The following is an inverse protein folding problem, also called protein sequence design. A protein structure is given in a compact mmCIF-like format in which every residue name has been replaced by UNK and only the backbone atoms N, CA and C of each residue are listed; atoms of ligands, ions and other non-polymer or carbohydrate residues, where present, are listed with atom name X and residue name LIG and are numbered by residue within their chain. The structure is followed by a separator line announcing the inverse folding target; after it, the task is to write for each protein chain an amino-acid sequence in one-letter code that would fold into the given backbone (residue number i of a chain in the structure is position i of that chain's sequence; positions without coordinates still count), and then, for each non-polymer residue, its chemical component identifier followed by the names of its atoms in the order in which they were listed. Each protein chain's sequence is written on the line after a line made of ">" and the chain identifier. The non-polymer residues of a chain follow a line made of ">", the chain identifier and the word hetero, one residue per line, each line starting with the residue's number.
data_IF_160244103368
#
_entry.id   IF_160244103368
#
_cell.length_a   1.000
_cell.length_b   1.000
_cell.length_c   1.000
_cell.angle_alpha   90.00
_cell.angle_beta   90.00
_cell.angle_gamma   90.00
#
_symmetry.space_group_name_H-M   'P 1'
#
loop_
_entity.id
_entity.type
_entity.pdbx_description
1 polymer ?
#
# COMPACT_ATOMS: atom_id res chain seq x y z
N UNK A 1 0.41 -8.66 -6.61
CA UNK A 1 0.01 -8.52 -5.20
C UNK A 1 -1.07 -7.31 -4.94
N UNK A 2 -0.76 -6.64 -4.76
CA UNK A 2 -1.01 -5.32 -4.70
C UNK A 2 -2.18 -4.43 -6.08
N UNK A 3 -2.06 -4.79 -7.03
CA UNK A 3 -2.82 -4.73 -8.36
C UNK A 3 -3.81 -6.07 -8.70
N UNK A 4 -2.64 -7.30 -8.25
CA UNK A 4 -3.89 -8.11 -8.55
C UNK A 4 -4.89 -8.30 -7.14
N UNK A 5 -4.85 -7.65 -6.15
CA UNK A 5 -6.17 -7.62 -5.18
C UNK A 5 -6.95 -6.68 -6.03
N UNK A 6 -7.14 -5.70 -6.33
CA UNK A 6 -7.90 -4.47 -7.01
C UNK A 6 -9.04 -5.27 -8.39
N UNK A 7 -7.88 -6.04 -8.94
CA UNK A 7 -8.19 -7.01 -9.85
C UNK A 7 -9.39 -7.98 -9.53
N UNK A 8 -9.03 -8.77 -8.42
CA UNK A 8 -10.59 -9.88 -8.23
C UNK A 8 -11.98 -9.33 -7.14
N UNK A 9 -11.37 -7.94 -6.68
CA UNK A 9 -12.61 -7.14 -6.85
C UNK A 9 -13.24 -7.13 -7.85
N UNK A 10 -12.91 -6.73 -9.17
CA UNK A 10 -13.95 -6.76 -10.25
C UNK A 10 -14.74 -8.19 -10.49
N UNK A 11 -15.85 -7.64 -11.54
CA UNK A 11 -16.99 -8.74 -11.62
C UNK A 11 -16.17 -9.71 -12.65
N UNK A 12 -16.24 -11.03 -12.63
CA UNK A 12 -15.63 -12.29 -12.96
C UNK A 12 -15.35 -11.92 -14.62
N UNK A 13 -16.98 -11.24 -15.08
CA UNK A 13 -17.14 -11.78 -16.62
C UNK A 13 -16.28 -10.30 -17.13
N UNK A 14 -15.81 -9.68 -16.88
CA UNK A 14 -15.26 -8.31 -17.37
C UNK A 14 -13.64 -8.79 -17.08
N UNK A 15 -12.85 -9.49 -15.78
CA UNK A 15 -11.94 -9.99 -15.87
C UNK A 15 -11.57 -10.86 -16.87
N UNK A 16 -12.45 -11.94 -17.20
CA UNK A 16 -12.03 -12.48 -18.55
C UNK A 16 -11.84 -11.56 -19.61
N UNK A 17 -13.29 -10.55 -19.91
CA UNK A 17 -12.60 -9.75 -20.91
C UNK A 17 -11.74 -8.69 -21.12
N UNK A 18 -11.59 -8.28 -20.44
CA UNK A 18 -10.45 -7.24 -20.09
C UNK A 18 -8.98 -7.39 -19.37
N UNK A 19 -9.00 -9.09 -19.07
CA UNK A 19 -7.17 -9.80 -18.90
C UNK A 19 -6.34 -8.76 -19.62
N UNK A 20 -6.10 -8.42 -21.06
CA UNK A 20 -5.16 -7.86 -21.50
C UNK A 20 -4.70 -6.50 -21.56
N UNK A 21 -5.59 -6.19 -21.14
CA UNK A 21 -6.31 -4.40 -21.23
C UNK A 21 -5.42 -4.38 -19.84
N UNK A 22 -5.86 -5.58 -18.63
CA UNK A 22 -5.12 -5.35 -17.32
C UNK A 22 -3.65 -5.29 -16.91
N UNK A 23 -3.16 -6.57 -17.79
CA UNK A 23 -1.92 -7.07 -18.26
C UNK A 23 -1.15 -5.73 -18.70
N UNK A 24 -1.36 -5.16 -19.81
CA UNK A 24 -0.85 -4.19 -20.21
C UNK A 24 -0.57 -3.01 -19.15
N UNK A 25 -2.26 -2.54 -18.10
CA UNK A 25 -1.66 -1.43 -17.87
C UNK A 25 -0.39 -1.69 -16.45
N UNK A 26 -0.78 -3.03 -15.74
CA UNK A 26 0.52 -3.24 -14.92
C UNK A 26 1.50 -3.37 -15.26
N UNK A 27 1.92 -4.06 -16.34
CA UNK A 27 3.47 -4.03 -16.86
C UNK A 27 3.41 -2.47 -17.12
N UNK A 28 3.26 -1.81 -17.98
CA UNK A 28 3.81 -0.80 -17.75
C UNK A 28 3.70 0.81 -16.77
N UNK A 29 2.80 0.50 -15.12
CA UNK A 29 2.77 0.65 -14.08
C UNK A 29 3.88 0.20 -12.96
N UNK A 30 4.25 -1.23 -13.42
CA UNK A 30 5.30 -1.58 -12.37
C UNK A 30 6.85 -1.34 -13.15
N UNK A 31 6.74 -1.20 -14.64
CA UNK A 31 8.02 -1.24 -15.53
C UNK A 31 7.67 0.67 -16.47
N UNK A 32 8.44 1.76 -16.01
CA UNK A 32 7.94 2.57 -17.25
C UNK A 32 8.95 3.49 -17.78
N UNK A 33 9.21 3.99 -18.34
CA UNK A 33 10.31 4.99 -18.95
C UNK A 33 9.54 6.13 -18.42
N UNK A 34 11.00 7.15 -17.98
CA UNK A 34 10.53 8.40 -17.26
C UNK A 34 11.69 9.30 -18.45
N UNK A 35 10.98 10.20 -18.95
CA UNK A 35 11.76 11.67 -19.14
C UNK A 35 12.21 12.44 -17.80
N UNK A 36 13.55 12.40 -17.81
CA UNK A 36 14.06 13.62 -16.93
C UNK A 36 13.95 14.77 -17.42
N UNK A 37 14.13 15.62 -16.37
CA UNK A 37 14.51 17.55 -17.24
C UNK A 37 16.00 17.73 -17.93
N UNK A 38 16.55 16.57 -17.55
CA UNK A 38 18.19 16.56 -18.63
C UNK A 38 17.68 16.08 -19.69
N UNK A 39 16.51 15.73 -20.04
CA UNK A 39 16.24 15.13 -21.69
C UNK A 39 16.43 13.66 -21.35
N UNK A 40 17.50 13.17 -20.73
CA UNK A 40 17.13 11.18 -20.39
C UNK A 40 16.23 10.94 -20.30
N UNK A 41 16.36 10.14 -20.62
CA UNK A 41 15.09 8.41 -20.43
C UNK A 41 15.70 7.55 -19.63
N UNK A 42 15.02 6.87 -18.77
CA UNK A 42 15.37 6.08 -17.78
C UNK A 42 14.25 5.28 -17.50
N UNK A 43 14.47 3.95 -16.85
CA UNK A 43 13.64 3.02 -16.57
C UNK A 43 13.43 3.12 -14.75
N UNK A 44 12.03 3.26 -14.72
CA UNK A 44 11.91 3.16 -13.06
C UNK A 44 10.96 2.26 -12.90
N UNK A 45 10.81 1.71 -12.00
CA UNK A 45 10.35 -0.11 -11.67
C UNK A 45 10.00 -0.02 -10.25
N UNK A 46 10.36 1.09 -9.34
CA UNK A 46 10.40 0.88 -7.65
C UNK A 46 8.99 2.36 -7.81
N UNK A 47 8.38 2.40 -6.86
CA UNK A 47 7.46 3.76 -6.28
C UNK A 47 6.58 3.57 -7.13
N UNK A 48 5.01 4.31 -6.41
CA UNK A 48 3.44 4.80 -7.36
C UNK A 48 4.04 6.24 -7.65
N UNK A 49 3.82 6.24 -8.56
CA UNK A 49 3.55 7.44 -9.91
C UNK A 49 3.02 8.64 -9.10
N UNK A 50 3.87 9.60 -8.99
CA UNK A 50 2.60 10.76 -8.70
C UNK A 50 1.82 11.13 -10.24
N UNK A 51 0.75 11.42 -9.92
CA UNK A 51 -0.46 11.87 -11.03
C UNK A 51 -0.76 10.83 -11.82
N UNK A 52 -0.11 9.52 -11.74
CA UNK A 52 -1.25 8.53 -12.38
C UNK A 52 -2.89 8.64 -11.95
N UNK A 53 -3.58 7.95 -12.50
CA UNK A 53 -4.97 7.99 -12.61
C UNK A 53 -5.46 7.23 -10.88
N UNK A 54 -4.57 6.42 -10.85
CA UNK A 54 -5.13 5.89 -9.64
C UNK A 54 -4.09 5.94 -8.36
N UNK A 55 -3.25 6.55 -8.44
CA UNK A 55 -2.07 6.84 -7.46
C UNK A 55 -2.93 7.31 -5.67
N UNK A 56 -4.05 8.11 -5.68
CA UNK A 56 -4.04 8.52 -4.50
C UNK A 56 -5.06 7.23 -4.08
N UNK A 57 -6.44 6.47 -4.90
CA UNK A 57 -6.64 5.31 -3.95
C UNK A 57 -5.46 4.04 -3.85
N UNK A 58 -4.56 3.90 -4.80
CA UNK A 58 -3.80 2.95 -4.54
C UNK A 58 -3.17 2.70 -3.24
N UNK A 59 -2.43 4.58 -3.10
CA UNK A 59 -1.98 4.95 -1.69
C UNK A 59 -2.86 4.65 -0.45
N UNK A 60 -3.92 5.41 -0.65
CA UNK A 60 -5.04 5.12 0.17
C UNK A 60 -5.12 3.22 1.00
N UNK A 61 -5.28 2.63 0.00
CA UNK A 61 -5.39 1.29 0.34
C UNK A 61 -3.88 0.59 1.07
N UNK A 62 -2.42 0.96 0.33
CA UNK A 62 -1.65 0.55 0.70
C UNK A 62 -1.23 0.90 2.09
N UNK A 63 -1.36 2.29 2.69
CA UNK A 63 -1.75 3.11 3.73
C UNK A 63 -2.66 2.23 5.00
N UNK A 64 -3.78 1.73 4.39
CA UNK A 64 -4.61 0.73 5.23
C UNK A 64 -4.10 -0.15 5.38
N UNK A 65 -3.73 -0.91 4.36
CA UNK A 65 -2.76 -2.29 4.77
C UNK A 65 -1.37 -2.05 5.67
N UNK A 66 -1.27 -1.67 5.63
CA UNK A 66 0.13 -1.19 6.44
C UNK A 66 0.10 -0.36 8.15
N UNK A 67 -1.08 -0.01 8.25
CA UNK A 67 -1.58 0.41 9.35
C UNK A 67 -2.08 -1.07 9.86
N UNK A 68 -2.75 -1.93 9.04
CA UNK A 68 -3.35 -3.18 9.65
C UNK A 68 -2.03 -4.00 10.28
N UNK A 69 -1.31 -4.02 9.00
CA UNK A 69 0.47 -4.86 9.52
C UNK A 69 0.83 -4.42 10.33
N UNK A 70 1.39 -3.09 10.44
CA UNK A 70 2.21 -2.48 12.16
C UNK A 70 1.29 -3.17 13.21
N UNK A 71 -0.33 -2.82 13.68
CA UNK A 71 -0.69 -2.77 14.44
C UNK A 71 -1.06 -4.77 15.02
N UNK A 72 -0.65 -5.83 13.53
CA UNK A 72 -0.34 -6.92 14.02
C UNK A 72 0.75 -6.99 14.36
N UNK A 73 1.75 -6.78 14.20
CA UNK A 73 3.14 -6.73 14.08
C UNK A 73 3.22 -5.99 15.69
N UNK A 74 2.98 -5.21 16.08
CA UNK A 74 2.96 -4.44 17.12
C UNK A 74 2.48 -5.01 18.40
N UNK A 75 0.63 -6.14 17.53
CA UNK A 75 0.45 -6.48 18.59
C UNK A 75 0.51 -8.13 18.69
N UNK A 76 1.75 -8.91 18.78
CA UNK A 76 2.39 -9.99 18.69
C UNK A 76 1.47 -10.71 19.65
N UNK A 77 1.07 -12.08 19.99
CA UNK A 77 0.74 -12.49 21.43
C UNK A 77 -0.60 -11.72 21.66
N UNK A 78 -1.27 -11.04 21.18
CA UNK A 78 -2.54 -10.71 21.80
C UNK A 78 -3.73 -10.99 20.69
N UNK A 79 -4.84 -10.87 21.26
CA UNK A 79 -5.76 -10.90 20.67
C UNK A 79 -6.02 -10.00 19.81
N UNK A 80 -5.53 -10.17 18.52
CA UNK A 80 -5.60 -8.65 17.06
C UNK A 80 -7.20 -8.45 17.13
N UNK A 81 -7.93 -9.73 17.05
CA UNK A 81 -9.36 -9.13 16.38
C UNK A 81 -9.68 -8.18 16.91
N UNK A 82 -9.74 -8.88 18.41
CA UNK A 82 -10.39 -7.93 19.53
C UNK A 82 -10.43 -6.43 19.58
N UNK A 83 -8.99 -6.00 19.59
CA UNK A 83 -8.12 -4.96 19.69
C UNK A 83 -8.37 -4.37 18.28
N UNK A 84 -8.36 -4.77 17.33
CA UNK A 84 -8.47 -4.42 15.87
C UNK A 84 -9.84 -3.67 15.94
N UNK A 85 -11.24 -4.04 16.68
CA UNK A 85 -12.33 -3.80 16.61
C UNK A 85 -12.43 -2.19 17.03
N UNK A 86 -11.68 -1.51 17.91
CA UNK A 86 -11.20 -0.43 18.60
C UNK A 86 -10.42 0.36 17.51
N UNK A 87 -10.00 -0.21 16.33
CA UNK A 87 -9.02 0.75 16.33
C UNK A 87 -9.51 1.67 14.79
N UNK A 88 -9.42 2.81 14.83
CA UNK A 88 -10.11 3.68 13.98
C UNK A 88 -8.75 4.41 13.21
N UNK A 89 -8.84 4.76 12.35
CA UNK A 89 -8.32 5.08 10.77
C UNK A 89 -9.01 6.47 10.26
N UNK A 90 -8.50 7.68 10.07
CA UNK A 90 -9.12 8.15 8.76
C UNK A 90 -7.31 8.16 7.81
N UNK A 91 -7.44 8.05 6.56
CA UNK A 91 -6.46 8.14 5.67
C UNK A 91 -6.89 8.79 4.19
N UNK A 92 -5.53 9.61 3.72
CA UNK A 92 -5.97 10.45 2.82
C UNK A 92 -4.65 10.20 1.86
N UNK A 93 -4.57 9.68 0.86
CA UNK A 93 -3.16 9.04 0.17
C UNK A 93 -1.88 8.33 1.68
N UNK A 94 -0.84 8.80 1.17
CA UNK A 94 0.02 8.86 2.50
C UNK A 94 -0.15 9.13 3.87
N UNK A 95 -1.19 9.97 4.05
CA UNK A 95 -1.55 11.04 4.98
C UNK A 95 -2.65 9.52 5.84
N UNK A 96 -2.47 9.99 7.27
CA UNK A 96 -3.18 9.25 8.21
C UNK A 96 -3.24 9.56 9.35
N UNK A 97 -4.68 9.56 10.17
CA UNK A 97 -4.49 10.15 11.50
C UNK A 97 -5.57 8.53 12.04
N UNK A 98 -4.86 8.20 13.03
CA UNK A 98 -5.38 6.72 13.59
C UNK A 98 -5.37 6.94 15.29
N UNK A 99 -6.00 6.13 15.77
CA UNK A 99 -6.60 6.04 17.44
C UNK A 99 -6.41 4.61 17.54
N UNK A 100 -5.34 3.84 18.32
CA UNK A 100 -5.61 2.60 19.52
C UNK A 100 -5.76 2.39 19.97
N UNK A 101 -6.12 1.20 20.36
CA UNK A 101 -6.72 0.79 22.06
C UNK A 101 -5.19 0.50 23.04
N UNK A 102 -4.11 0.23 21.95
CA UNK A 102 -2.97 -0.54 22.86
C UNK A 102 -1.84 0.38 21.62
N UNK A 103 -1.13 2.08 22.43
CA UNK A 103 -0.03 1.85 22.03
C UNK A 103 0.96 1.68 22.90
N UNK A 104 2.10 0.83 22.70
CA UNK A 104 3.51 0.72 23.78
C UNK A 104 4.11 2.10 23.72
N UNK A 105 4.95 2.90 24.83
CA UNK A 105 6.09 3.63 25.25
C UNK A 105 6.88 3.52 24.23
N UNK A 106 7.62 2.37 23.23
CA UNK A 106 8.31 2.46 22.95
C UNK A 106 7.48 2.11 21.26
N UNK A 107 6.66 2.31 20.95
CA UNK A 107 6.18 2.40 19.71
C UNK A 107 6.62 3.20 18.26
N UNK A 108 7.51 4.00 18.43
CA UNK A 108 7.84 4.78 17.28
C UNK A 108 9.38 3.90 16.82
N UNK A 109 9.94 3.15 17.87
CA UNK A 109 10.71 2.60 17.70
C UNK A 109 10.35 1.65 17.37
N UNK A 110 9.71 0.78 17.77
CA UNK A 110 9.30 -0.42 17.06
C UNK A 110 9.04 -0.51 15.61
N UNK A 111 8.05 0.77 15.06
CA UNK A 111 7.32 0.33 14.10
C UNK A 111 8.38 1.19 12.68
N UNK A 112 9.61 1.83 13.37
CA UNK A 112 10.86 1.91 12.73
C UNK A 112 11.54 1.02 12.15
N UNK A 113 12.15 -0.29 13.76
CA UNK A 113 12.54 -1.12 13.15
C UNK A 113 11.58 -2.31 12.49
N UNK A 114 10.26 -2.26 12.39
CA UNK A 114 9.76 -3.24 11.79
C UNK A 114 9.61 -2.86 9.80
N UNK A 115 10.00 -1.64 9.66
CA UNK A 115 9.96 -1.30 8.39
C UNK A 115 11.17 -1.01 7.58
N UNK A 116 12.26 -1.10 8.52
CA UNK A 116 13.74 -1.22 8.37
C UNK A 116 13.48 -2.96 7.95
N UNK A 117 13.41 -3.83 8.97
CA UNK A 117 13.75 -5.02 8.86
C UNK A 117 12.53 -6.65 7.68
N UNK A 118 11.71 -5.31 7.73
CA UNK A 118 10.58 -6.16 7.20
C UNK A 118 10.25 -5.45 5.49
N UNK A 119 10.41 -4.76 5.16
CA UNK A 119 10.42 -3.72 4.00
C UNK A 119 11.83 -2.79 3.41
N UNK A 120 12.44 -3.00 4.12
CA UNK A 120 14.17 -2.56 4.00
C UNK A 120 13.84 -1.32 3.98
N UNK A 121 12.95 -0.43 4.48
CA UNK A 121 13.07 1.00 4.33
C UNK A 121 13.68 1.87 5.58
#
# INVERSE_FOLDING_TARGET
>A
MWVEHKWEIINKEHRERYKHVHDWYVENLLTRYVLMPTGEVTIQRPGNPSGQISTKMDNNMVNYWLQAFEFAYINKGKDIHSLWENYETIGYGDYRLSSSPCVPHDYIKRVVKMYNDVFGM
#
